data_IF_282101949164
#
_entry.id   IF_282101949164
#
_cell.length_a   1.000
_cell.length_b   1.000
_cell.length_c   1.000
_cell.angle_alpha   90.00
_cell.angle_beta   90.00
_cell.angle_gamma   90.00
#
_symmetry.space_group_name_H-M   'P 1'
#
loop_
_entity.id
_entity.type
_entity.pdbx_description
1 polymer ?
#
# COMPACT_ATOMS: atom_id res chain seq x y z
N UNK A 1 5.06 -23.77 11.91
CA UNK A 1 4.23 -23.33 10.81
C UNK A 1 2.89 -24.42 11.21
N UNK A 2 3.29 -26.28 10.44
CA UNK A 2 2.35 -26.72 10.64
C UNK A 2 1.34 -26.63 12.42
N UNK A 3 1.98 -26.48 13.47
CA UNK A 3 1.01 -26.42 14.60
C UNK A 3 0.01 -25.12 14.66
N UNK A 4 0.56 -24.72 13.94
CA UNK A 4 -0.33 -22.73 14.07
C UNK A 4 -0.80 -22.98 12.74
N UNK A 5 -0.98 -23.63 11.97
CA UNK A 5 -2.47 -24.50 10.92
C UNK A 5 -3.40 -25.09 11.46
N UNK A 6 -2.95 -26.11 12.51
CA UNK A 6 -3.40 -26.87 13.31
C UNK A 6 -4.63 -26.79 14.35
N UNK A 7 -4.02 -25.54 14.66
CA UNK A 7 -4.63 -24.61 15.96
C UNK A 7 -5.66 -23.51 15.18
N UNK A 8 -5.63 -23.39 14.00
CA UNK A 8 -6.25 -22.27 13.15
C UNK A 8 -5.61 -20.79 13.72
N UNK A 9 -4.47 -20.45 13.64
CA UNK A 9 -3.86 -19.69 13.36
C UNK A 9 -3.68 -18.78 12.04
N UNK A 10 -5.15 -18.45 11.32
CA UNK A 10 -5.28 -18.20 10.04
C UNK A 10 -5.74 -17.05 9.83
N UNK A 11 -5.89 -16.26 8.37
CA UNK A 11 -6.43 -14.94 8.40
C UNK A 11 -8.03 -15.02 8.86
N UNK A 12 -8.78 -16.07 8.80
CA UNK A 12 -10.10 -15.78 9.51
C UNK A 12 -10.12 -15.82 11.11
N UNK A 13 -9.89 -16.85 11.18
CA UNK A 13 -9.92 -16.86 13.04
C UNK A 13 -8.91 -15.80 13.58
N UNK A 14 -7.70 -15.14 13.34
CA UNK A 14 -6.93 -14.29 13.48
C UNK A 14 -7.96 -12.95 13.03
N UNK A 15 -9.01 -12.53 12.52
CA UNK A 15 -9.45 -11.57 12.16
C UNK A 15 -10.73 -11.53 12.71
N UNK A 16 -11.19 -12.44 13.66
CA UNK A 16 -12.40 -12.26 14.38
C UNK A 16 -11.58 -11.89 15.66
N UNK A 17 -10.79 -11.52 15.90
CA UNK A 17 -9.79 -11.16 16.95
C UNK A 17 -9.99 -9.63 16.70
N UNK A 18 -8.89 -9.65 15.67
CA UNK A 18 -8.16 -8.51 15.32
C UNK A 18 -9.48 -6.93 14.83
N UNK A 19 -10.84 -7.56 14.06
CA UNK A 19 -11.85 -7.36 14.13
C UNK A 19 -12.50 -6.13 15.30
N UNK A 20 -11.79 -6.83 16.65
CA UNK A 20 -12.38 -6.36 18.08
C UNK A 20 -11.94 -5.05 17.94
N UNK A 21 -13.12 -4.06 17.55
CA UNK A 21 -12.61 -2.47 17.98
C UNK A 21 -11.77 -2.07 17.18
N UNK A 22 -12.01 -2.38 15.63
CA UNK A 22 -11.26 -2.30 14.59
C UNK A 22 -11.32 -0.98 14.03
N UNK A 23 -12.06 -0.01 14.19
CA UNK A 23 -12.67 1.10 13.80
C UNK A 23 -11.63 2.61 14.74
N UNK A 24 -10.90 1.96 15.89
CA UNK A 24 -10.30 2.28 16.96
C UNK A 24 -8.64 2.71 16.51
N UNK A 25 -8.18 3.65 16.34
CA UNK A 25 -6.42 3.56 16.05
C UNK A 25 -6.10 2.72 17.52
N UNK A 26 -4.73 1.60 16.51
CA UNK A 26 -4.13 1.18 17.83
C UNK A 26 -2.88 1.77 18.53
N UNK A 27 -2.98 1.29 20.09
CA UNK A 27 -3.43 0.61 20.52
C UNK A 27 -4.09 0.11 21.33
N UNK A 28 -5.32 1.08 21.07
CA UNK A 28 -6.77 1.54 22.02
C UNK A 28 -7.59 0.16 22.40
N UNK A 29 -7.65 -0.64 20.98
CA UNK A 29 -8.59 -1.55 21.13
C UNK A 29 -8.02 -2.98 21.76
N UNK A 30 -6.36 -3.21 21.91
CA UNK A 30 -5.63 -4.55 22.97
C UNK A 30 -6.38 -4.86 23.92
N UNK A 31 -6.66 -4.13 25.30
CA UNK A 31 -7.35 -4.08 25.86
C UNK A 31 -8.67 -5.31 26.02
N UNK A 32 -9.48 -4.73 25.44
CA UNK A 32 -10.76 -5.78 24.74
C UNK A 32 -10.43 -6.70 23.90
N UNK A 33 -9.55 -6.58 23.03
CA UNK A 33 -8.68 -7.83 22.69
C UNK A 33 -7.96 -9.18 23.48
N UNK A 34 -7.17 -8.57 24.34
CA UNK A 34 -7.02 -9.51 25.33
C UNK A 34 -7.86 -10.28 26.42
N UNK A 35 -9.32 -9.08 26.49
CA UNK A 35 -10.07 -9.50 27.09
C UNK A 35 -10.94 -10.99 27.00
N UNK A 36 -11.10 -10.64 25.32
CA UNK A 36 -11.57 -11.85 25.00
C UNK A 36 -10.58 -13.57 24.50
N UNK A 37 -9.35 -12.64 24.32
CA UNK A 37 -8.38 -13.61 24.17
C UNK A 37 -8.05 -14.49 25.85
N UNK A 38 -8.09 -13.88 26.99
CA UNK A 38 -7.31 -14.51 28.14
C UNK A 38 -8.83 -15.68 29.01
N UNK A 39 -10.06 -15.31 28.30
CA UNK A 39 -11.52 -16.10 28.53
C UNK A 39 -11.60 -17.19 27.51
N UNK A 40 -10.52 -17.06 26.66
CA UNK A 40 -10.39 -18.56 25.86
C UNK A 40 -9.35 -19.34 26.63
N UNK A 41 -9.89 -20.50 26.60
CA UNK A 41 -8.86 -21.77 27.63
C UNK A 41 -8.61 -22.34 26.57
N UNK A 42 -8.01 -22.32 25.33
CA UNK A 42 -7.68 -23.21 24.11
C UNK A 42 -6.90 -22.75 23.46
N UNK A 43 -5.54 -23.65 22.63
CA UNK A 43 -4.54 -23.69 22.27
C UNK A 43 -4.42 -22.47 21.04
N UNK A 44 -5.39 -22.12 20.34
CA UNK A 44 -5.77 -20.61 19.85
C UNK A 44 -5.28 -19.32 20.52
N UNK A 45 -6.33 -19.38 21.65
CA UNK A 45 -5.83 -17.98 22.55
C UNK A 45 -4.91 -17.94 22.87
N UNK A 46 -3.74 -19.11 23.59
CA UNK A 46 -2.72 -19.31 24.05
C UNK A 46 -1.37 -18.70 22.96
N UNK A 47 -1.53 -19.24 21.42
CA UNK A 47 -0.79 -18.88 20.89
C UNK A 47 -0.98 -17.38 20.15
N UNK A 48 -2.59 -16.60 20.15
CA UNK A 48 -2.33 -15.50 20.21
C UNK A 48 -1.53 -14.37 21.17
N UNK A 49 -2.32 -14.52 22.78
CA UNK A 49 -1.67 -14.20 23.45
C UNK A 49 -0.39 -14.16 23.66
N UNK A 50 0.64 -15.28 23.46
CA UNK A 50 1.53 -15.10 23.15
C UNK A 50 2.57 -14.67 22.40
N UNK A 51 2.07 -14.98 21.09
CA UNK A 51 3.18 -14.78 19.74
C UNK A 51 2.65 -13.44 19.30
N UNK A 52 1.01 -13.03 19.13
CA UNK A 52 1.06 -11.68 18.67
C UNK A 52 0.61 -10.20 19.40
N UNK A 53 0.11 -10.63 20.87
CA UNK A 53 0.38 -9.56 21.46
C UNK A 53 0.78 -9.60 23.00
N UNK A 54 1.79 -10.03 23.04
CA UNK A 54 2.74 -10.10 24.00
C UNK A 54 1.99 -9.98 25.64
N UNK A 55 0.81 -11.08 25.40
CA UNK A 55 0.51 -11.06 26.82
C UNK A 55 0.89 -12.90 27.28
N UNK A 56 1.66 -12.38 28.45
CA UNK A 56 3.04 -13.47 28.56
C UNK A 56 1.69 -15.37 29.34
N UNK A 57 1.95 -16.63 28.58
CA UNK A 57 1.33 -17.57 29.32
C UNK A 57 2.26 -18.04 30.18
N UNK A 58 1.36 -19.43 31.05
CA UNK A 58 1.88 -20.52 31.56
C UNK A 58 2.85 -21.51 30.55
N UNK A 59 3.68 -22.28 31.34
CA UNK A 59 4.42 -23.40 30.62
C UNK A 59 3.07 -24.66 29.66
N UNK A 60 1.98 -24.62 30.85
CA UNK A 60 0.89 -25.58 30.63
C UNK A 60 0.11 -24.86 29.24
N UNK A 61 -0.10 -23.83 29.25
CA UNK A 61 -0.67 -23.05 28.75
C UNK A 61 0.07 -22.96 27.04
N UNK A 62 1.45 -22.81 27.18
CA UNK A 62 2.53 -23.03 26.06
C UNK A 62 2.45 -24.55 25.66
N UNK A 63 2.49 -25.10 26.59
CA UNK A 63 2.38 -26.71 26.01
C UNK A 63 1.26 -27.15 25.49
N UNK A 64 -0.01 -26.81 25.79
CA UNK A 64 -1.23 -26.85 25.13
C UNK A 64 -1.31 -26.12 23.78
N UNK A 65 -0.48 -24.96 23.53
CA UNK A 65 -1.04 -24.53 22.54
C UNK A 65 0.28 -24.92 21.65
N UNK A 66 1.20 -25.34 21.38
CA UNK A 66 2.46 -25.60 20.54
C UNK A 66 3.32 -26.78 20.82
N UNK A 67 2.81 -27.85 22.02
CA UNK A 67 3.46 -28.79 22.03
C UNK A 67 5.12 -28.87 23.15
N UNK A 68 4.85 -29.24 24.16
CA UNK A 68 5.96 -29.41 25.34
C UNK A 68 7.81 -29.02 24.66
N UNK A 69 7.84 -30.02 23.67
CA UNK A 69 9.18 -30.22 23.06
C UNK A 69 8.93 -28.99 21.97
N UNK A 70 8.41 -28.50 21.48
CA UNK A 70 8.48 -27.27 20.81
C UNK A 70 8.40 -25.64 21.44
N UNK A 71 8.29 -26.09 22.77
CA UNK A 71 8.01 -24.82 23.43
C UNK A 71 9.80 -24.71 23.85
N UNK A 72 9.95 -26.00 24.41
CA UNK A 72 11.29 -26.10 24.57
C UNK A 72 12.90 -25.67 23.44
N UNK A 73 12.21 -26.19 22.92
CA UNK A 73 13.22 -25.39 21.02
C UNK A 73 12.99 -23.87 21.10
N UNK A 74 12.01 -23.68 20.87
CA UNK A 74 11.63 -21.77 20.97
C UNK A 74 12.06 -20.78 21.76
N UNK A 75 11.80 -21.27 23.00
CA UNK A 75 13.06 -20.50 24.25
C UNK A 75 14.34 -20.72 23.82
N UNK A 76 15.25 -22.30 23.25
CA UNK A 76 16.54 -22.11 23.57
C UNK A 76 16.77 -21.30 21.87
N UNK A 77 16.14 -20.99 21.52
CA UNK A 77 16.41 -20.09 20.00
C UNK A 77 15.68 -18.59 20.67
N UNK A 78 15.48 -18.21 21.51
CA UNK A 78 15.14 -17.11 21.72
C UNK A 78 13.79 -16.72 21.28
N UNK A 79 12.80 -17.78 20.27
CA UNK A 79 12.12 -17.09 20.13
C UNK A 79 10.24 -17.09 20.82
N UNK A 80 10.73 -17.57 22.26
CA UNK A 80 9.94 -17.58 23.41
C UNK A 80 10.94 -17.55 24.37
N UNK A 81 10.21 -16.10 25.57
CA UNK A 81 11.23 -15.39 26.54
C UNK A 81 10.57 -16.07 27.74
N UNK A 82 10.99 -16.05 28.39
CA UNK A 82 10.33 -15.93 29.99
C UNK A 82 10.31 -14.55 30.51
N UNK A 83 9.50 -14.01 31.04
CA UNK A 83 8.83 -12.49 31.06
C UNK A 83 8.75 -12.69 32.93
N UNK A 84 8.01 -11.60 33.71
CA UNK A 84 8.14 -12.03 34.90
C UNK A 84 7.11 -12.93 35.17
N UNK A 85 7.33 -13.26 36.46
CA UNK A 85 6.49 -14.68 36.89
C UNK A 85 6.84 -15.94 36.37
N UNK A 86 8.22 -15.67 35.99
CA UNK A 86 8.50 -16.76 34.73
C UNK A 86 7.53 -17.72 33.62
N UNK A 87 6.64 -16.97 33.34
CA UNK A 87 6.01 -17.23 32.17
C UNK A 87 6.28 -16.45 30.92
N UNK A 88 5.75 -17.11 29.59
CA UNK A 88 6.16 -17.35 28.35
C UNK A 88 5.20 -16.35 27.54
N UNK A 89 6.34 -15.79 26.87
CA UNK A 89 5.85 -14.69 25.67
C UNK A 89 6.63 -14.24 24.34
N UNK A 90 6.46 -14.71 23.02
CA UNK A 90 7.59 -13.57 22.29
C UNK A 90 8.14 -12.21 22.52
N UNK A 91 9.48 -12.40 22.14
CA UNK A 91 9.92 -11.10 22.11
C UNK A 91 10.28 -10.42 20.39
N UNK A 92 8.99 -11.08 19.96
CA UNK A 92 8.66 -10.62 18.16
C UNK A 92 6.79 -10.83 18.13
N UNK A 93 6.76 -9.66 17.34
CA UNK A 93 5.24 -10.04 17.07
C UNK A 93 5.12 -11.27 15.56
N UNK A 94 4.08 -11.61 16.16
CA UNK A 94 3.52 -12.36 14.83
C UNK A 94 2.67 -11.91 14.04
N UNK A 95 3.27 -11.48 12.40
CA UNK A 95 1.91 -11.07 11.74
C UNK A 95 1.29 -12.34 11.25
N UNK A 96 0.41 -12.29 9.94
CA UNK A 96 -0.03 -12.45 9.02
C UNK A 96 -0.14 -11.90 7.64
N UNK A 97 0.68 -12.88 6.40
CA UNK A 97 0.84 -12.51 4.71
C UNK A 97 0.54 -13.16 4.38
N UNK A 98 -0.74 -13.21 3.14
CA UNK A 98 -1.43 -14.22 2.77
C UNK A 98 -1.59 -15.17 3.19
N UNK A 99 -1.56 -16.41 3.39
CA UNK A 99 -1.79 -17.51 4.11
C UNK A 99 -0.03 -18.11 5.02
N UNK A 100 0.58 -17.16 4.84
CA UNK A 100 1.99 -17.18 5.38
C UNK A 100 1.87 -16.48 6.83
N UNK A 101 3.48 -16.54 7.56
CA UNK A 101 3.78 -16.29 8.52
C UNK A 101 4.63 -15.26 8.66
N UNK A 102 4.71 -14.14 9.77
CA UNK A 102 5.54 -13.34 9.73
C UNK A 102 5.99 -12.63 10.89
N UNK A 103 6.97 -12.85 11.36
CA UNK A 103 7.69 -12.21 12.65
C UNK A 103 8.71 -10.81 12.40
N UNK A 104 8.14 -9.86 13.01
CA UNK A 104 8.75 -8.77 13.02
C UNK A 104 9.05 -8.46 15.00
N UNK A 105 9.54 -7.25 14.58
CA UNK A 105 10.07 -6.74 16.42
C UNK A 105 9.25 -6.23 17.17
N UNK A 106 9.47 -5.92 18.26
CA UNK A 106 8.72 -5.18 19.08
C UNK A 106 9.22 -3.58 18.65
N UNK A 107 8.93 -2.84 18.14
CA UNK A 107 9.13 -1.33 17.62
C UNK A 107 9.63 -0.68 18.86
N UNK A 108 9.00 -0.88 19.97
CA UNK A 108 9.11 -0.16 21.50
C UNK A 108 10.46 -0.59 21.88
N UNK A 109 11.34 -1.88 21.98
CA UNK A 109 11.62 -3.32 22.78
C UNK A 109 13.09 -2.40 21.86
N UNK A 110 13.54 -2.67 20.30
CA UNK A 110 14.74 -2.56 19.45
C UNK A 110 14.41 -1.41 18.97
N UNK A 111 16.15 -0.96 19.39
CA UNK A 111 16.52 0.47 18.85
C UNK A 111 15.99 0.49 17.30
N UNK A 112 16.68 -0.54 16.25
CA UNK A 112 16.47 -0.16 14.69
C UNK A 112 15.52 -1.64 14.61
N UNK A 113 14.96 -1.43 15.35
CA UNK A 113 13.84 -2.61 14.89
C UNK A 113 12.84 -2.72 13.77
N UNK A 114 12.44 -4.02 13.30
CA UNK A 114 12.01 -3.99 11.77
C UNK A 114 9.89 -4.30 12.18
N UNK A 115 9.76 -3.27 11.58
CA UNK A 115 8.42 -3.01 11.53
C UNK A 115 8.02 -4.70 10.49
N UNK A 116 6.86 -4.50 11.15
CA UNK A 116 5.97 -5.88 10.94
C UNK A 116 4.95 -5.29 9.63
N UNK A 117 3.81 -6.44 8.90
CA UNK A 117 3.06 -6.03 8.01
C UNK A 117 2.03 -5.39 8.50
N UNK A 118 1.98 -4.17 8.39
CA UNK A 118 1.06 -3.53 8.60
C UNK A 118 -0.33 -2.82 8.08
N UNK A 119 -1.35 -2.29 7.72
CA UNK A 119 -2.26 -2.11 6.75
C UNK A 119 -1.93 -1.67 5.20
N UNK A 120 -0.96 -0.76 5.54
CA UNK A 120 -0.27 -0.22 4.83
C UNK A 120 0.70 -0.76 3.71
N UNK A 121 1.10 -2.00 4.32
CA UNK A 121 2.13 -3.07 3.81
C UNK A 121 1.17 -4.08 3.48
N UNK A 122 0.01 -4.60 3.59
CA UNK A 122 -1.37 -5.10 2.78
C UNK A 122 -1.48 -4.57 1.52
N UNK A 123 -2.15 -3.24 1.65
CA UNK A 123 -2.23 -2.82 0.77
C UNK A 123 -1.25 -2.68 -0.64
N UNK A 124 -0.25 -2.34 -0.60
CA UNK A 124 1.01 -2.50 -0.86
C UNK A 124 1.24 -3.86 -1.90
N UNK A 125 1.26 -4.96 -0.46
CA UNK A 125 1.20 -6.20 -1.46
C UNK A 125 0.18 -6.66 -2.19
N UNK A 126 -1.43 -6.16 -2.25
CA UNK A 126 -2.48 -5.97 -2.86
C UNK A 126 -2.22 -5.61 -4.42
N UNK A 127 -1.82 -4.07 -4.31
CA UNK A 127 -1.58 -3.64 -5.08
C UNK A 127 -0.24 -3.55 -5.85
N UNK A 128 1.01 -4.20 -5.79
CA UNK A 128 2.18 -4.14 -6.31
C UNK A 128 2.72 -5.45 -6.40
N UNK A 129 1.92 -6.78 -5.56
CA UNK A 129 2.35 -7.83 -6.37
C UNK A 129 0.96 -8.30 -7.75
N UNK A 130 1.97 -8.65 -9.06
CA UNK A 130 2.05 -8.64 -10.20
C UNK A 130 0.21 -9.53 -10.57
N UNK A 131 -0.84 -9.21 -11.30
CA UNK A 131 -1.41 -10.74 -11.87
C UNK A 131 -1.43 -11.05 -12.36
N UNK A 132 -0.14 -11.46 -13.43
CA UNK A 132 0.47 -12.37 -13.87
C UNK A 132 1.82 -12.76 -13.45
N UNK A 133 2.47 -13.73 -14.06
CA UNK A 133 3.71 -14.64 -13.93
C UNK A 133 4.67 -13.77 -14.15
N UNK A 134 5.95 -13.64 -13.44
CA UNK A 134 7.00 -12.18 -13.84
C UNK A 134 8.35 -13.39 -13.74
N UNK A 135 9.49 -12.99 -14.85
CA UNK A 135 10.85 -13.79 -14.38
C UNK A 135 11.37 -12.91 -13.45
N UNK A 136 11.20 -11.53 -12.88
CA UNK A 136 12.00 -11.19 -12.11
C UNK A 136 11.30 -9.74 -11.25
N UNK A 137 11.18 -9.95 -10.01
CA UNK A 137 10.63 -8.74 -8.57
C UNK A 137 11.80 -8.37 -7.98
N UNK A 138 11.63 -7.36 -7.45
CA UNK A 138 12.87 -6.51 -6.74
C UNK A 138 11.80 -5.72 -5.46
N UNK A 139 11.83 -6.33 -4.14
CA UNK A 139 11.53 -5.75 -3.20
C UNK A 139 12.17 -4.95 -2.56
N UNK A 140 12.18 -3.64 -2.73
CA UNK A 140 13.34 -2.60 -2.17
C UNK A 140 12.60 -1.84 -0.72
N UNK A 141 13.80 -2.41 0.36
CA UNK A 141 13.49 -2.12 1.77
C UNK A 141 12.79 -3.17 2.02
N UNK A 142 13.11 -4.04 2.16
CA UNK A 142 12.04 -5.30 2.46
C UNK A 142 11.79 -4.93 3.76
N UNK A 143 12.27 -4.74 4.63
CA UNK A 143 11.94 -5.29 5.89
C UNK A 143 11.85 -6.28 6.90
N UNK A 144 10.87 -6.73 7.31
CA UNK A 144 10.85 -8.17 7.43
C UNK A 144 10.46 -9.23 6.60
N UNK A 145 9.96 -8.53 4.95
CA UNK A 145 9.89 -9.83 4.35
C UNK A 145 8.47 -10.12 3.73
N UNK A 146 7.65 -9.09 3.95
CA UNK A 146 6.60 -9.23 3.59
C UNK A 146 6.29 -9.17 2.12
N UNK A 147 6.52 -7.87 1.67
CA UNK A 147 6.45 -7.73 0.07
C UNK A 147 7.20 -9.14 -0.79
N UNK A 148 8.28 -9.16 -0.42
CA UNK A 148 9.53 -10.54 -1.06
C UNK A 148 8.73 -11.53 -0.62
N UNK A 149 7.99 -12.16 0.24
CA UNK A 149 7.29 -13.61 0.16
C UNK A 149 5.95 -13.43 -0.66
N UNK A 150 5.13 -11.94 -0.43
CA UNK A 150 3.80 -12.19 -1.51
C UNK A 150 4.52 -11.76 -3.04
N UNK A 151 5.35 -11.73 -3.65
CA UNK A 151 6.51 -11.61 -4.55
C UNK A 151 6.55 -13.13 -5.30
N UNK A 152 7.35 -13.63 -4.09
CA UNK A 152 7.51 -15.00 -4.41
C UNK A 152 6.61 -16.01 -5.22
N UNK A 153 5.34 -15.88 -4.76
CA UNK A 153 4.48 -16.48 -5.47
C UNK A 153 3.70 -16.33 -6.93
N UNK A 154 4.68 -15.41 -7.56
CA UNK A 154 4.28 -14.84 -8.88
C UNK A 154 5.86 -14.24 -9.84
N UNK A 155 7.20 -14.37 -9.52
CA UNK A 155 7.99 -14.25 -9.70
C UNK A 155 8.93 -15.65 -9.58
N UNK A 156 9.56 -16.10 -10.79
CA UNK A 156 10.49 -16.62 -10.65
C UNK A 156 11.49 -16.58 -9.55
N UNK A 157 12.25 -14.95 -9.78
CA UNK A 157 13.46 -14.84 -8.77
C UNK A 157 12.51 -13.24 -8.35
N UNK A 158 12.90 -13.65 -6.64
CA UNK A 158 12.74 -11.97 -6.32
C UNK A 158 14.03 -11.58 -5.68
N UNK A 159 14.63 -10.33 -6.09
CA UNK A 159 15.77 -10.11 -4.98
C UNK A 159 14.91 -8.98 -4.11
N UNK A 160 15.23 -8.82 -2.80
CA UNK A 160 14.86 -8.11 -1.47
C UNK A 160 16.41 -7.63 -1.26
N UNK A 161 15.78 -6.07 -1.26
CA UNK A 161 16.98 -5.50 -0.41
C UNK A 161 16.72 -4.59 0.46
N UNK A 162 17.74 -4.38 1.80
CA UNK A 162 17.56 -3.55 2.88
C UNK A 162 19.07 -2.90 3.43
N UNK A 163 18.78 -2.01 4.02
CA UNK A 163 20.05 -0.70 4.41
C UNK A 163 20.45 -1.33 5.74
N UNK A 164 19.29 -1.90 6.77
CA UNK A 164 19.26 -2.51 7.73
C UNK A 164 19.61 -4.29 7.92
N UNK A 165 21.06 -4.55 8.86
CA UNK A 165 21.44 -6.19 8.59
C UNK A 165 19.99 -6.66 9.35
N UNK A 166 19.52 -6.30 10.09
CA UNK A 166 18.49 -7.24 10.77
C UNK A 166 17.66 -7.37 10.16
N UNK A 167 17.22 -6.22 9.34
CA UNK A 167 15.78 -6.48 8.33
C UNK A 167 16.25 -7.95 7.46
N UNK A 168 17.44 -7.81 7.27
CA UNK A 168 17.94 -9.04 6.06
C UNK A 168 17.42 -10.59 6.78
N UNK A 169 18.37 -10.82 8.39
CA UNK A 169 18.43 -11.41 9.05
C UNK A 169 16.39 -12.33 9.13
N UNK A 170 16.12 -11.45 9.10
CA UNK A 170 14.66 -11.62 9.58
C UNK A 170 13.73 -11.95 8.71
N UNK A 171 13.91 -11.26 7.78
CA UNK A 171 13.01 -11.39 6.36
C UNK A 171 13.64 -13.15 5.45
N UNK A 172 15.02 -13.35 5.79
CA UNK A 172 15.42 -14.51 5.36
C UNK A 172 14.95 -15.60 6.28
N UNK A 173 14.57 -15.06 7.94
CA UNK A 173 14.07 -15.99 8.63
C UNK A 173 12.55 -16.47 8.15
N UNK A 174 11.69 -15.21 8.09
CA UNK A 174 10.35 -15.89 7.52
C UNK A 174 10.39 -16.02 6.45
N UNK A 175 11.11 -16.12 4.90
CA UNK A 175 10.74 -16.80 3.86
C UNK A 175 11.25 -18.38 3.95
N UNK A 176 12.48 -18.73 4.82
CA UNK A 176 12.69 -19.73 5.42
C UNK A 176 11.82 -20.59 6.23
N UNK A 177 10.82 -19.75 7.37
CA UNK A 177 9.38 -20.22 7.99
C UNK A 177 8.18 -20.49 7.18
N UNK A 178 8.38 -19.90 5.87
CA UNK A 178 7.24 -20.47 4.79
C UNK A 178 7.85 -21.35 3.67
N UNK A 179 9.04 -21.83 3.92
CA UNK A 179 9.15 -22.94 2.87
C UNK A 179 9.51 -21.83 1.45
N UNK A 180 9.56 -21.09 1.35
CA UNK A 180 10.23 -19.75 0.44
C UNK A 180 12.03 -20.05 0.06
N UNK A 181 12.54 -20.37 -1.73
CA UNK A 181 13.83 -20.75 -1.60
C UNK A 181 13.95 -19.66 -2.97
N UNK A 182 12.92 -19.19 -3.32
CA UNK A 182 13.40 -18.29 -4.94
C UNK A 182 14.02 -16.74 -4.56
N UNK A 183 13.59 -16.45 -3.38
CA UNK A 183 14.34 -14.95 -2.81
C UNK A 183 15.60 -14.76 -2.31
N UNK A 184 16.38 -13.85 -2.94
CA UNK A 184 17.87 -13.84 -2.78
C UNK A 184 17.89 -12.02 -2.14
N UNK A 185 18.47 -12.15 -0.76
CA UNK A 185 18.48 -11.25 0.17
C UNK A 185 19.88 -11.01 0.18
N UNK A 186 19.97 -9.32 -0.15
CA UNK A 186 21.00 -8.48 -0.05
C UNK A 186 21.12 -7.01 0.95
N UNK A 187 21.89 -7.07 1.23
CA UNK A 187 22.10 -5.81 2.21
C UNK A 187 22.76 -4.88 1.14
N UNK A 188 22.30 -3.46 1.19
CA UNK A 188 23.00 -1.94 1.03
C UNK A 188 21.54 -0.88 0.57
N UNK A 189 22.21 0.19 0.18
CA UNK A 189 21.28 1.14 -0.03
C UNK A 189 20.50 1.43 -1.08
N UNK A 190 19.55 1.56 -1.12
CA UNK A 190 18.57 1.59 -2.25
C UNK A 190 18.96 0.68 -3.41
N UNK A 191 19.66 1.28 -4.51
CA UNK A 191 19.64 -0.12 -5.74
C UNK A 191 21.14 -0.41 -5.47
N UNK A 192 22.03 0.13 -4.71
CA UNK A 192 23.00 -0.60 -4.82
C UNK A 192 23.89 -1.53 -4.93
N UNK A 193 23.15 -2.39 -4.35
CA UNK A 193 23.35 -4.63 -3.97
C UNK A 193 22.44 -4.53 -5.98
N UNK A 194 21.67 -4.22 -6.30
CA UNK A 194 21.26 -4.85 -7.71
C UNK A 194 21.69 -3.10 -8.79
N UNK A 195 22.69 -2.58 -9.06
CA UNK A 195 23.15 -1.62 -9.78
C UNK A 195 23.34 -2.19 -11.45
N UNK A 196 23.41 -3.37 -11.61
CA UNK A 196 23.61 -3.94 -12.82
C UNK A 196 22.21 -4.71 -13.27
N UNK A 197 21.16 -4.55 -12.48
CA UNK A 197 19.91 -5.50 -12.88
C UNK A 197 18.72 -4.74 -13.19
N UNK A 198 17.65 -5.02 -14.13
CA UNK A 198 16.65 -4.68 -14.13
C UNK A 198 15.51 -5.49 -13.45
N UNK A 199 14.06 -4.93 -13.38
CA UNK A 199 13.37 -5.61 -13.45
C UNK A 199 11.88 -5.61 -13.80
N UNK A 200 10.85 -6.82 -13.89
CA UNK A 200 9.78 -6.93 -14.32
C UNK A 200 8.70 -6.01 -13.25
N UNK A 201 8.70 -5.87 -12.15
CA UNK A 201 8.23 -5.86 -10.91
C UNK A 201 9.16 -5.35 -9.99
N UNK A 202 8.93 -3.98 -9.84
CA UNK A 202 9.82 -3.03 -8.12
C UNK A 202 8.71 -2.79 -7.57
N UNK A 203 8.60 -3.10 -6.31
CA UNK A 203 7.62 -2.86 -4.77
C UNK A 203 8.26 -2.23 -3.83
N UNK A 204 8.11 -1.06 -3.33
CA UNK A 204 8.56 -0.30 -2.26
C UNK A 204 8.07 0.22 -1.12
N UNK A 205 8.08 0.53 -0.01
CA UNK A 205 7.71 1.53 0.92
C UNK A 205 8.85 2.12 2.02
N UNK A 206 9.23 2.60 0.81
CA UNK A 206 10.56 3.88 1.67
C UNK A 206 10.04 4.41 2.89
N UNK A 207 11.00 4.77 3.60
CA UNK A 207 11.10 5.84 4.68
C UNK A 207 10.09 7.29 4.01
N UNK A 208 9.35 7.40 4.82
CA UNK A 208 8.89 8.75 3.94
C UNK A 208 8.28 10.10 5.42
N UNK A 209 8.54 9.81 6.65
CA UNK A 209 7.98 10.57 7.43
C UNK A 209 9.28 11.37 7.43
N UNK A 210 8.68 12.37 7.53
CA UNK A 210 9.48 13.90 8.18
C UNK A 210 9.87 14.05 9.40
N UNK A 211 11.27 14.65 9.88
CA UNK A 211 11.67 14.79 11.12
C UNK A 211 12.45 15.97 11.30
N UNK A 212 11.91 16.22 12.67
CA UNK A 212 12.99 17.36 12.89
C UNK A 212 14.10 17.37 13.12
N UNK A 213 14.64 18.50 12.78
CA UNK A 213 16.75 18.36 13.02
C UNK A 213 17.22 17.71 14.07
N UNK A 214 16.91 17.70 15.00
CA UNK A 214 17.50 17.84 16.60
C UNK A 214 16.56 16.30 17.16
N UNK A 215 16.02 15.57 16.51
CA UNK A 215 15.30 14.25 16.20
C UNK A 215 16.34 13.14 16.17
N UNK A 216 16.47 11.77 17.20
CA UNK A 216 16.84 11.10 16.68
C UNK A 216 16.39 10.23 15.51
N UNK A 217 17.04 10.23 14.02
CA UNK A 217 16.46 9.30 13.23
C UNK A 217 16.44 7.49 13.32
N UNK A 218 14.59 6.93 13.15
CA UNK A 218 14.85 5.87 12.65
C UNK A 218 14.72 5.50 11.14
N UNK A 219 15.31 4.50 11.04
CA UNK A 219 15.57 3.81 9.50
C UNK A 219 14.61 3.71 9.05
N UNK A 220 13.49 3.01 9.65
CA UNK A 220 11.88 2.11 8.80
C UNK A 220 11.32 3.47 8.83
N UNK A 221 11.29 4.35 9.29
CA UNK A 221 10.54 5.51 9.77
C UNK A 221 10.84 6.83 8.86
N UNK A 222 11.86 7.56 9.04
CA UNK A 222 12.23 8.60 8.61
C UNK A 222 12.75 9.28 6.84
N UNK A 223 12.25 9.53 6.32
CA UNK A 223 12.64 10.07 4.90
C UNK A 223 13.59 11.14 4.68
N UNK A 224 13.80 11.45 5.33
CA UNK A 224 14.65 12.95 5.87
C UNK A 224 14.07 14.03 6.45
N UNK A 225 14.38 15.11 6.16
CA UNK A 225 13.57 16.62 7.27
C UNK A 225 12.52 16.79 6.72
N UNK A 226 12.59 16.19 5.22
CA UNK A 226 11.09 17.21 4.45
C UNK A 226 10.04 15.45 4.68
N UNK A 227 10.84 14.22 4.72
CA UNK A 227 10.14 13.33 4.38
C UNK A 227 10.35 12.84 2.83
N UNK A 228 10.05 13.51 1.93
CA UNK A 228 10.60 13.22 1.11
C UNK A 228 11.94 12.59 0.23
N UNK A 229 12.82 13.32 0.96
CA UNK A 229 14.28 13.00 0.38
C UNK A 229 14.42 11.48 -0.23
N UNK A 230 14.32 10.97 0.95
CA UNK A 230 14.68 9.30 0.35
C UNK A 230 13.87 9.42 -0.78
N UNK A 231 12.24 9.11 -0.33
CA UNK A 231 11.32 8.73 -2.12
C UNK A 231 12.10 9.29 -3.07
N UNK A 232 12.45 10.41 -2.94
CA UNK A 232 12.94 11.70 -4.19
C UNK A 232 14.00 10.59 -4.83
N UNK A 233 15.73 10.65 -3.71
CA UNK A 233 16.22 9.88 -4.48
C UNK A 233 16.30 7.95 -5.14
N UNK A 234 15.14 7.40 -3.98
CA UNK A 234 14.32 6.25 -4.43
C UNK A 234 14.05 6.41 -6.54
N UNK A 235 13.25 7.71 -6.46
CA UNK A 235 12.46 7.57 -7.88
C UNK A 235 13.61 8.44 -9.03
N UNK A 236 14.72 9.06 -8.48
CA UNK A 236 15.55 9.51 -9.73
C UNK A 236 16.85 8.30 -10.17
N UNK A 237 16.64 7.26 -9.89
CA UNK A 237 17.48 6.04 -10.20
C UNK A 237 17.04 4.86 -10.62
N UNK A 238 15.23 4.80 -10.22
CA UNK A 238 14.47 3.93 -10.42
C UNK A 238 14.08 3.30 -12.15
N UNK A 239 13.61 4.37 -12.81
CA UNK A 239 13.69 3.84 -14.66
C UNK A 239 14.70 2.77 -14.75
N UNK A 240 15.77 3.25 -14.90
CA UNK A 240 16.82 2.19 -15.35
C UNK A 240 17.09 0.88 -14.99
N UNK A 241 16.27 0.51 -13.95
CA UNK A 241 16.26 -0.71 -13.28
C UNK A 241 14.98 -1.26 -13.06
N UNK A 242 13.87 -0.61 -14.22
CA UNK A 242 12.66 -1.34 -14.91
C UNK A 242 13.35 -2.15 -16.17
N UNK A 243 12.75 -3.10 -16.31
CA UNK A 243 12.14 -3.43 -17.81
C UNK A 243 11.41 -2.97 -18.54
N UNK A 244 12.29 -2.95 -19.98
CA UNK A 244 10.97 -2.31 -20.92
C UNK A 244 9.57 -3.23 -20.61
N UNK A 245 8.30 -2.42 -20.35
CA UNK A 245 6.97 -2.82 -20.16
C UNK A 245 7.23 -2.98 -18.42
N UNK A 246 8.34 -3.24 -17.96
CA UNK A 246 8.42 -3.09 -16.42
C UNK A 246 7.79 -2.15 -15.45
N UNK A 247 7.42 -2.79 -14.18
CA UNK A 247 6.35 -1.32 -13.52
C UNK A 247 6.81 -1.71 -12.31
N UNK A 248 7.06 -0.33 -11.50
CA UNK A 248 7.40 -0.14 -10.20
C UNK A 248 5.95 0.40 -9.46
N UNK A 249 5.66 -0.04 -7.96
CA UNK A 249 5.09 0.17 -7.05
C UNK A 249 5.42 1.09 -5.78
N UNK A 250 5.59 2.29 -5.60
CA UNK A 250 6.14 2.54 -4.72
C UNK A 250 5.20 3.62 -3.70
N UNK A 251 5.13 2.85 -2.47
CA UNK A 251 4.09 3.50 -1.58
C UNK A 251 4.74 5.13 -1.04
N UNK A 252 4.29 6.14 -0.95
CA UNK A 252 5.10 7.67 -0.33
C UNK A 252 3.72 8.35 0.40
N UNK A 253 3.74 9.00 1.25
CA UNK A 253 3.68 10.37 1.85
C UNK A 253 4.27 11.31 1.79
N UNK A 254 3.60 12.76 0.27
CA UNK A 254 4.14 13.46 0.30
C UNK A 254 3.53 14.58 0.84
N UNK A 255 4.34 15.28 1.41
CA UNK A 255 4.07 17.14 2.25
C UNK A 255 3.58 17.73 0.93
N UNK A 256 2.27 18.18 1.02
CA UNK A 256 2.12 19.36 -0.09
C UNK A 256 2.49 20.62 0.39
N UNK A 257 3.29 20.88 -0.98
CA UNK A 257 3.93 22.75 -0.82
C UNK A 257 3.08 23.29 -1.82
N UNK A 258 2.06 24.68 -1.48
CA UNK A 258 1.60 25.35 -2.20
C UNK A 258 2.23 25.79 -3.42
N UNK A 259 1.58 25.25 -4.72
CA UNK A 259 1.88 26.10 -6.10
C UNK A 259 2.72 24.65 -6.91
N UNK A 260 2.90 24.06 -5.92
CA UNK A 260 3.83 22.83 -6.67
C UNK A 260 3.17 21.30 -6.74
N UNK A 261 2.33 21.19 -8.02
CA UNK A 261 1.51 19.78 -8.21
C UNK A 261 2.24 18.47 -7.45
N UNK A 262 1.67 17.29 -7.40
CA UNK A 262 2.25 16.65 -6.38
C UNK A 262 3.08 15.42 -8.26
N UNK A 263 1.95 15.68 -9.18
CA UNK A 263 2.61 15.11 -10.79
C UNK A 263 3.85 16.15 -11.32
N UNK A 264 4.18 17.26 -11.07
CA UNK A 264 5.22 17.73 -10.80
C UNK A 264 6.58 17.26 -10.42
N UNK A 265 6.30 17.15 -8.84
CA UNK A 265 7.28 17.05 -7.87
C UNK A 265 8.09 15.62 -8.27
N UNK A 266 6.70 14.49 -8.64
CA UNK A 266 7.34 13.37 -8.99
C UNK A 266 7.72 13.57 -10.30
N UNK A 267 7.52 13.70 -11.26
CA UNK A 267 8.04 14.41 -12.94
C UNK A 267 9.59 14.59 -12.72
N UNK A 268 9.87 15.92 -11.69
CA UNK A 268 11.03 16.46 -11.30
C UNK A 268 11.67 15.17 -10.39
N UNK A 269 11.62 14.48 -9.49
CA UNK A 269 12.22 13.33 -9.23
C UNK A 269 12.24 12.19 -10.18
N UNK A 270 12.25 12.00 -11.29
CA UNK A 270 11.99 11.27 -11.96
C UNK A 270 13.33 11.65 -12.88
N UNK A 271 13.49 12.82 -12.61
CA UNK A 271 14.67 13.60 -13.84
C UNK A 271 14.10 13.23 -15.30
N UNK A 272 15.29 13.63 -15.34
CA UNK A 272 15.39 12.99 -17.40
C UNK A 272 14.79 12.10 -17.61
N UNK A 273 14.23 10.65 -17.05
CA UNK A 273 13.93 9.24 -17.30
C UNK A 273 12.66 9.63 -17.32
N UNK A 274 11.60 10.26 -16.69
CA UNK A 274 10.34 10.81 -17.22
C UNK A 274 9.89 10.70 -18.65
N UNK A 275 10.88 11.15 -19.24
CA UNK A 275 10.63 11.11 -20.57
C UNK A 275 9.98 9.66 -20.81
N UNK A 276 10.98 8.79 -20.64
CA UNK A 276 10.38 7.67 -20.67
C UNK A 276 9.94 6.69 -19.87
N UNK A 277 9.21 7.35 -19.03
CA UNK A 277 8.05 6.49 -18.05
C UNK A 277 6.28 7.25 -18.05
N UNK A 278 5.85 6.02 -18.00
CA UNK A 278 4.10 6.01 -17.69
C UNK A 278 3.73 6.38 -16.11
N UNK A 279 3.19 7.79 -15.56
CA UNK A 279 3.61 7.93 -14.42
C UNK A 279 1.94 7.91 -13.74
N UNK A 280 1.22 6.75 -12.92
CA UNK A 280 -0.14 6.88 -12.61
C UNK A 280 0.15 6.96 -10.96
N UNK A 281 -0.34 8.24 -10.69
CA UNK A 281 -0.07 8.82 -9.17
C UNK A 281 -1.47 8.44 -9.13
N UNK A 282 -2.03 7.22 -7.69
CA UNK A 282 -3.31 6.86 -6.89
C UNK A 282 -3.03 7.81 -5.41
N UNK A 283 -4.23 8.91 -5.26
CA UNK A 283 -4.18 9.67 -4.34
C UNK A 283 -5.24 9.23 -3.52
N UNK A 284 -4.60 8.43 -2.21
CA UNK A 284 -5.13 7.56 -1.25
C UNK A 284 -5.57 8.84 0.13
N UNK A 285 -4.55 9.00 0.74
CA UNK A 285 -5.39 9.45 2.33
C UNK A 285 -4.53 10.65 2.10
N UNK A 286 -5.83 11.54 2.34
CA UNK A 286 -4.77 13.47 2.82
C UNK A 286 -4.69 13.40 4.18
N UNK A 287 -3.83 13.86 4.78
CA UNK A 287 -3.99 13.91 6.31
C UNK A 287 -3.62 15.25 6.46
N UNK A 288 -4.44 15.88 7.62
CA UNK A 288 -4.27 17.24 7.95
C UNK A 288 -2.81 17.06 8.71
N UNK A 289 -2.18 18.02 8.95
CA UNK A 289 -0.45 17.95 9.86
C UNK A 289 -1.00 17.91 11.02
N UNK A 290 -2.09 18.44 12.18
CA UNK A 290 -2.20 18.62 12.79
C UNK A 290 -2.81 16.68 13.42
N UNK A 291 -3.62 16.46 12.72
CA UNK A 291 -4.13 15.07 12.61
C UNK A 291 -2.93 14.15 12.71
N UNK A 292 -1.83 14.36 11.74
CA UNK A 292 -0.66 13.55 11.85
C UNK A 292 0.19 14.13 12.88
N UNK A 293 0.36 14.79 13.65
CA UNK A 293 1.59 14.74 14.46
C UNK A 293 1.25 14.26 15.76
N UNK A 294 -0.60 14.44 15.90
CA UNK A 294 -1.06 14.05 16.87
C UNK A 294 -0.57 12.30 17.51
N UNK A 295 -1.24 11.40 16.02
CA UNK A 295 -1.13 10.38 15.62
C UNK A 295 0.20 9.96 16.07
N UNK A 296 1.03 10.61 15.45
CA UNK A 296 2.59 10.52 15.26
C UNK A 296 3.77 10.02 16.55
N UNK A 297 2.51 11.12 17.54
CA UNK A 297 3.21 11.53 19.00
C UNK A 297 2.63 10.21 19.87
N UNK A 298 1.06 9.94 19.65
CA UNK A 298 0.96 8.99 20.46
C UNK A 298 1.17 7.44 19.68
N UNK A 299 1.84 7.21 18.98
CA UNK A 299 2.70 6.08 18.11
C UNK A 299 3.76 5.87 19.15
N UNK A 300 4.70 6.99 19.50
CA UNK A 300 6.08 6.87 19.86
C UNK A 300 5.77 6.80 21.74
N UNK A 301 4.71 7.07 22.11
CA UNK A 301 4.38 7.74 23.51
C UNK A 301 3.08 7.01 24.41
N UNK A 302 2.02 6.16 23.23
CA UNK A 302 0.97 5.27 23.82
C UNK A 302 0.18 6.31 24.68
N UNK A 303 0.17 6.86 25.44
CA UNK A 303 -0.60 7.56 26.23
C UNK A 303 -0.18 8.92 26.04
N UNK A 304 -1.06 9.87 26.97
CA UNK A 304 -1.18 11.08 26.64
C UNK A 304 -0.51 11.63 27.87
N UNK A 305 0.34 12.52 27.69
CA UNK A 305 1.34 12.84 29.05
C UNK A 305 2.02 14.07 28.51
N UNK A 306 2.76 14.83 29.15
CA UNK A 306 3.24 16.06 28.96
C UNK A 306 4.52 15.69 27.66
N UNK A 307 5.43 14.28 27.77
CA UNK A 307 5.97 14.11 26.45
C UNK A 307 5.60 13.99 25.13
N UNK A 308 4.24 13.24 25.34
CA UNK A 308 3.37 13.00 24.57
C UNK A 308 2.86 14.90 23.67
N UNK A 309 2.79 15.66 24.52
CA UNK A 309 2.41 16.74 24.37
C UNK A 309 3.68 18.07 23.94
N UNK A 310 4.77 17.75 24.27
CA UNK A 310 6.10 18.04 23.24
C UNK A 310 6.50 17.20 22.36
N UNK A 311 5.96 16.31 22.02
CA UNK A 311 6.30 15.64 20.59
C UNK A 311 5.34 16.17 19.59
N UNK A 312 4.10 16.14 19.95
CA UNK A 312 2.97 16.42 19.23
C UNK A 312 3.06 17.90 17.92
N UNK A 313 3.59 19.09 19.32
CA UNK A 313 3.82 20.45 18.87
C UNK A 313 5.32 20.73 18.22
N UNK A 314 6.45 20.09 18.45
CA UNK A 314 7.57 19.91 17.68
C UNK A 314 7.51 19.46 16.55
N UNK A 315 7.12 18.69 16.20
CA UNK A 315 6.24 18.12 14.27
C UNK A 315 5.34 19.17 14.85
N UNK A 316 4.43 19.25 15.24
CA UNK A 316 3.61 20.73 14.30
C UNK A 316 4.58 21.73 14.16
N UNK A 317 5.01 22.43 14.62
CA UNK A 317 6.04 23.76 14.48
C UNK A 317 7.14 23.02 13.34
N UNK A 318 7.96 22.19 13.06
CA UNK A 318 8.52 21.17 11.96
C UNK A 318 7.73 21.60 10.80
N UNK A 319 6.32 21.35 10.49
CA UNK A 319 5.63 21.61 9.88
C UNK A 319 5.26 22.87 9.44
N UNK A 320 5.15 23.72 10.57
CA UNK A 320 5.01 25.22 10.18
C UNK A 320 6.19 26.03 9.34
N UNK A 321 6.99 25.60 9.68
CA UNK A 321 8.29 26.15 9.17
C UNK A 321 8.62 26.01 7.61
N UNK A 322 8.18 24.50 7.50
CA UNK A 322 8.11 23.96 5.86
C UNK A 322 6.94 24.77 5.46
N UNK A 323 5.93 25.39 5.55
CA UNK A 323 4.90 25.88 4.98
C UNK A 323 4.06 24.73 4.80
N UNK A 324 3.99 23.47 5.28
CA UNK A 324 3.21 22.19 4.78
C UNK A 324 1.87 22.49 5.64
N UNK A 325 0.46 21.95 5.38
CA UNK A 325 -0.35 22.14 5.68
C UNK A 325 -1.32 21.00 5.54
N UNK A 326 -0.88 19.66 4.74
CA UNK A 326 -1.77 18.43 4.74
C UNK A 326 -0.59 17.78 3.92
N UNK A 327 -0.57 16.34 3.99
CA UNK A 327 0.71 15.59 3.71
C UNK A 327 -0.97 14.04 2.59
N UNK A 328 -0.11 14.07 1.83
CA UNK A 328 -1.14 13.11 0.60
C UNK A 328 -0.06 12.08 0.63
N UNK A 329 -1.38 10.62 1.24
CA UNK A 329 -0.89 9.67 0.86
C UNK A 329 -0.77 8.86 -0.74
N UNK A 330 0.42 8.18 -1.54
CA UNK A 330 0.01 7.65 -2.64
C UNK A 330 0.54 6.76 -2.96
N UNK A 331 0.37 5.71 -4.35
CA UNK A 331 0.85 4.69 -4.57
C UNK A 331 0.85 5.49 -6.19
N UNK A 332 2.18 5.39 -5.81
CA UNK A 332 3.42 6.13 -7.25
C UNK A 332 3.58 4.92 -8.16
N UNK A 333 2.61 4.28 -9.27
CA UNK A 333 2.95 3.78 -10.00
C UNK A 333 3.27 4.08 -11.44
N UNK A 334 4.50 3.42 -11.82
CA UNK A 334 5.55 4.12 -12.82
C UNK A 334 5.78 3.13 -13.27
N UNK A 335 5.82 2.75 -15.02
CA UNK A 335 6.23 2.13 -16.26
C UNK A 335 7.41 2.73 -16.83
N UNK A 336 8.12 1.52 -16.65
CA UNK A 336 9.34 1.89 -18.23
C UNK A 336 8.22 1.68 -19.62
N UNK A 337 8.61 2.62 -20.34
CA UNK A 337 7.67 2.19 -21.72
C UNK A 337 7.14 4.33 -22.43
N UNK A 338 7.01 4.01 -23.91
CA UNK A 338 6.59 5.06 -24.77
C UNK A 338 4.89 4.82 -25.29
N UNK A 339 4.12 5.60 -25.36
CA UNK A 339 4.95 6.97 -25.14
C UNK A 339 4.20 7.66 -23.44
N UNK A 340 5.53 8.49 -23.02
CA UNK A 340 5.18 8.73 -21.92
C UNK A 340 4.07 9.81 -21.47
N UNK A 341 3.57 9.46 -20.24
CA UNK A 341 2.42 10.45 -19.75
C UNK A 341 2.34 10.04 -17.99
N UNK A 342 1.61 11.45 -17.56
CA UNK A 342 1.56 11.49 -16.00
C UNK A 342 -0.39 11.83 -16.74
N UNK A 343 -0.49 11.22 -14.87
CA UNK A 343 -1.73 11.19 -14.76
C UNK A 343 -1.82 10.95 -13.03
N UNK A 344 -3.05 11.52 -11.93
CA UNK A 344 -3.37 11.31 -10.91
C UNK A 344 -4.59 10.89 -11.07
N UNK A 345 -5.18 9.98 -9.82
CA UNK A 345 -6.66 9.52 -9.54
C UNK A 345 -6.86 9.33 -8.26
N UNK A 346 -8.27 9.98 -7.81
CA UNK A 346 -8.30 9.63 -6.09
C UNK A 346 -9.15 8.17 -5.99
N UNK A 347 -8.47 7.78 -4.86
CA UNK A 347 -8.60 6.24 -4.16
C UNK A 347 -9.34 6.72 -3.10
N UNK A 348 -9.82 5.34 -2.70
CA UNK A 348 -10.15 5.23 -0.78
C UNK A 348 -8.79 5.23 -0.91
N UNK A 349 -9.27 5.32 1.06
CA UNK A 349 -7.66 5.30 2.41
C UNK A 349 -7.32 3.72 1.75
N UNK A 350 -6.00 3.68 1.98
CA UNK A 350 -5.41 1.74 1.17
C UNK A 350 -6.00 1.04 2.31
N UNK A 351 -5.82 1.32 3.64
CA UNK A 351 -6.20 0.97 4.51
C UNK A 351 -8.26 0.26 4.48
N UNK A 352 -8.70 1.25 3.97
CA UNK A 352 -10.21 0.20 3.41
C UNK A 352 -10.41 0.09 2.00
N UNK A 353 -9.63 0.08 1.24
CA UNK A 353 -9.49 -0.05 -0.50
C UNK A 353 -9.45 -1.52 -0.14
N UNK A 354 -9.87 -2.12 -1.44
CA UNK A 354 -9.67 -3.19 -1.82
C UNK A 354 -8.55 -3.41 -3.03
N UNK A 355 -7.69 -2.13 -3.32
CA UNK A 355 -7.23 -1.95 -4.18
C UNK A 355 -6.40 -3.13 -4.11
N UNK A 356 -6.14 -4.05 -5.83
CA UNK A 356 -5.19 -5.16 -5.94
C UNK A 356 -4.56 -4.00 -7.60
N UNK A 357 -3.72 -5.43 -7.95
CA UNK A 357 -3.19 -5.07 -9.20
C UNK A 357 -3.74 -5.01 -10.79
N UNK A 358 -4.66 -5.73 -10.19
CA UNK A 358 -5.99 -5.74 -11.40
C UNK A 358 -6.91 -4.49 -11.86
N UNK A 359 -6.95 -3.28 -10.46
CA UNK A 359 -7.40 -2.21 -11.04
C UNK A 359 -6.21 -1.35 -11.78
N UNK A 360 -5.23 -1.68 -11.29
CA UNK A 360 -3.93 -0.94 -11.82
C UNK A 360 -3.91 -1.04 -12.98
N UNK A 361 -3.84 -2.29 -13.69
CA UNK A 361 -3.68 -2.64 -14.89
C UNK A 361 -4.68 -1.94 -15.19
N UNK A 362 -6.20 -2.03 -15.34
CA UNK A 362 -7.06 -1.68 -15.84
C UNK A 362 -6.92 0.29 -15.99
N UNK A 363 -6.49 0.60 -15.11
CA UNK A 363 -6.23 2.03 -14.99
C UNK A 363 -4.96 2.68 -15.96
N UNK A 364 -3.99 1.87 -15.98
CA UNK A 364 -2.77 1.91 -16.82
C UNK A 364 -3.49 1.74 -18.10
N UNK A 365 -4.06 0.70 -18.57
CA UNK A 365 -4.29 0.50 -19.71
C UNK A 365 -4.91 1.50 -20.34
N UNK A 366 -6.38 2.45 -19.31
CA UNK A 366 -7.53 3.18 -19.96
C UNK A 366 -6.74 4.61 -20.29
N UNK A 367 -5.38 4.90 -19.17
CA UNK A 367 -4.58 5.92 -19.41
C UNK A 367 -3.75 6.11 -20.94
N UNK A 368 -3.29 4.89 -21.04
CA UNK A 368 -2.48 4.39 -22.32
C UNK A 368 -3.69 5.12 -23.52
N UNK A 369 -4.74 4.40 -23.71
CA UNK A 369 -5.81 5.00 -24.33
C UNK A 369 -5.58 6.51 -24.63
N UNK A 370 -5.55 7.32 -23.93
CA UNK A 370 -5.80 8.77 -23.89
C UNK A 370 -4.63 9.09 -24.75
N UNK A 371 -3.17 8.90 -24.28
CA UNK A 371 -2.28 9.39 -24.55
C UNK A 371 -1.76 8.44 -26.10
N UNK A 372 -2.94 7.56 -26.19
CA UNK A 372 -2.32 7.16 -27.85
C UNK A 372 -3.24 7.55 -28.94
N UNK A 373 -3.73 8.91 -28.45
CA UNK A 373 -4.90 9.30 -29.05
C UNK A 373 -5.94 9.27 -29.52
N UNK A 374 -6.51 10.12 -30.66
CA UNK A 374 -8.14 10.25 -31.00
C UNK A 374 -8.31 8.67 -31.50
N UNK A 375 -7.44 8.24 -32.15
CA UNK A 375 -8.16 7.01 -33.06
C UNK A 375 -7.92 5.95 -32.40
N UNK A 376 -7.10 5.77 -31.39
CA UNK A 376 -6.92 4.54 -30.81
C UNK A 376 -7.99 4.64 -29.26
N UNK A 377 -8.33 6.06 -28.66
CA UNK A 377 -10.00 5.97 -27.82
C UNK A 377 -10.67 4.99 -28.46
N UNK A 378 -11.29 6.11 -30.13
CA UNK A 378 -12.57 5.59 -30.69
C UNK A 378 -12.59 4.66 -30.95
N UNK A 379 -10.97 3.81 -31.48
CA UNK A 379 -11.22 2.22 -31.94
C UNK A 379 -11.55 1.39 -30.18
N UNK A 380 -11.29 1.93 -29.24
CA UNK A 380 -11.48 1.15 -27.90
C UNK A 380 -13.03 0.80 -27.81
N UNK A 381 -12.65 -0.61 -26.68
CA UNK A 381 -14.25 -1.14 -26.09
C UNK A 381 -13.83 -0.04 -24.36
N UNK A 382 -14.57 0.31 -24.13
CA UNK A 382 -15.03 0.93 -22.48
C UNK A 382 -15.84 0.56 -21.54
N UNK A 383 -15.78 0.37 -20.36
CA UNK A 383 -17.08 -0.28 -19.41
C UNK A 383 -16.77 0.10 -18.46
N UNK A 384 -18.17 0.62 -17.87
CA UNK A 384 -18.22 1.30 -16.54
C UNK A 384 -17.69 -0.14 -15.62
N UNK A 385 -17.02 0.21 -14.10
CA UNK A 385 -16.29 -0.79 -13.51
C UNK A 385 -17.26 -1.70 -12.95
N UNK A 386 -17.22 -3.22 -13.17
CA UNK A 386 -17.93 -3.79 -11.98
C UNK A 386 -17.99 -3.31 -10.51
N UNK A 387 -19.57 -3.19 -10.14
CA UNK A 387 -20.27 -2.78 -8.98
C UNK A 387 -20.49 -1.27 -8.89
N UNK A 388 -20.07 -0.30 -9.83
CA UNK A 388 -20.27 0.61 -9.59
C UNK A 388 -22.08 1.01 -9.78
N UNK A 389 -22.68 1.78 -8.96
CA UNK A 389 -23.84 2.16 -8.87
C UNK A 389 -24.07 3.68 -9.33
N UNK A 390 -25.35 4.02 -10.00
CA UNK A 390 -25.56 5.44 -10.50
C UNK A 390 -26.98 6.16 -9.70
N UNK A 391 -26.74 6.75 -9.28
CA UNK A 391 -27.97 7.83 -8.30
C UNK A 391 -28.20 8.80 -8.61
N UNK A 392 -29.42 9.40 -8.97
CA UNK A 392 -29.29 10.47 -8.58
C UNK A 392 -29.63 11.55 -7.84
N UNK A 393 -29.14 12.42 -7.07
CA UNK A 393 -28.92 13.25 -5.83
C UNK A 393 -29.55 14.52 -6.22
N UNK A 394 -29.77 15.27 -5.24
CA UNK A 394 -30.56 16.68 -5.01
C UNK A 394 -30.53 17.92 -5.72
N UNK A 395 -29.34 17.78 -5.83
CA UNK A 395 -28.72 18.88 -7.06
C UNK A 395 -28.95 18.53 -8.34
N UNK A 396 -29.72 17.70 -8.50
CA UNK A 396 -30.17 16.90 -10.05
C UNK A 396 -29.13 16.96 -10.92
N UNK A 397 -27.60 16.07 -10.08
CA UNK A 397 -27.07 15.62 -10.73
C UNK A 397 -26.71 14.06 -10.10
N UNK A 398 -25.95 13.48 -10.61
CA UNK A 398 -25.52 12.12 -10.62
C UNK A 398 -24.45 11.42 -10.08
N UNK A 399 -24.83 10.78 -8.66
CA UNK A 399 -23.33 9.92 -7.77
C UNK A 399 -23.50 9.15 -8.44
N UNK A 400 -22.31 9.01 -8.98
CA UNK A 400 -21.33 7.69 -9.14
C UNK A 400 -20.80 6.81 -7.81
N UNK A 401 -21.17 6.10 -7.66
CA UNK A 401 -20.33 5.23 -6.09
C UNK A 401 -19.41 4.06 -7.11
N UNK A 402 -18.18 3.41 -6.29
CA UNK A 402 -17.65 2.44 -6.93
C UNK A 402 -17.45 1.31 -5.74
N UNK A 403 -17.83 0.36 -6.51
CA UNK A 403 -17.87 -0.61 -5.69
C UNK A 403 -16.57 -0.96 -4.32
N UNK A 404 -15.36 -0.85 -4.69
CA UNK A 404 -14.08 -0.94 -3.89
C UNK A 404 -12.89 -0.04 -4.21
N UNK A 405 -12.39 0.55 -5.20
CA UNK A 405 -11.22 1.72 -5.29
C UNK A 405 -11.60 3.45 -5.33
N UNK A 406 -12.57 3.64 -6.35
CA UNK A 406 -12.25 4.96 -6.65
C UNK A 406 -13.18 5.52 -5.46
N UNK A 407 -12.97 6.96 -5.54
CA UNK A 407 -13.56 7.92 -4.43
C UNK A 407 -15.08 7.74 -5.07
N UNK A 408 -15.86 8.12 -4.88
CA UNK A 408 -17.25 8.80 -5.45
C UNK A 408 -17.19 10.02 -6.00
N UNK A 409 -18.09 9.92 -7.12
CA UNK A 409 -17.80 11.42 -7.86
C UNK A 409 -19.22 11.86 -8.25
N UNK A 410 -19.45 12.88 -8.51
CA UNK A 410 -20.66 13.35 -9.10
C UNK A 410 -20.51 14.19 -10.78
N UNK A 411 -21.64 13.13 -11.03
CA UNK A 411 -21.14 14.02 -12.89
C UNK A 411 -22.80 13.90 -13.07
N UNK A 412 -22.67 15.01 -14.26
CA UNK A 412 -24.32 15.67 -15.37
C UNK A 412 -25.33 14.34 -14.99
N UNK A 413 -25.83 14.92 -15.72
CA UNK A 413 -27.84 13.28 -16.37
C UNK A 413 -26.71 13.27 -17.64
N UNK A 414 -26.17 14.64 -18.52
CA UNK A 414 -26.10 14.27 -19.53
C UNK A 414 -24.74 13.47 -19.60
N UNK A 415 -23.94 13.46 -18.66
CA UNK A 415 -22.63 12.60 -18.77
C UNK A 415 -22.74 11.32 -18.43
N UNK A 416 -23.84 11.07 -17.37
CA UNK A 416 -24.02 9.91 -17.07
C UNK A 416 -24.99 8.78 -18.24
N UNK A 417 -25.51 9.64 -18.92
CA UNK A 417 -26.63 9.17 -20.14
C UNK A 417 -25.53 8.69 -21.15
N UNK A 418 -24.09 9.42 -21.85
CA UNK A 418 -23.16 9.67 -22.17
C UNK A 418 -22.44 7.84 -22.31
N UNK A 419 -21.93 8.01 -20.46
CA UNK A 419 -21.40 6.61 -19.81
C UNK A 419 -21.75 5.55 -20.45
N UNK A 420 -23.57 5.26 -20.28
CA UNK A 420 -24.02 4.39 -20.45
C UNK A 420 -24.36 3.68 -21.93
N UNK A 421 -24.36 4.85 -22.54
CA UNK A 421 -24.25 4.46 -24.43
C UNK A 421 -23.04 3.80 -24.40
N UNK A 422 -21.76 4.54 -24.13
CA UNK A 422 -20.17 3.84 -24.45
C UNK A 422 -20.47 2.46 -23.31
N UNK A 423 -20.79 2.45 -22.16
CA UNK A 423 -20.68 1.07 -21.40
C UNK A 423 -21.41 -0.21 -22.56
N UNK A 424 -22.67 0.37 -23.13
CA UNK A 424 -23.19 -0.79 -23.88
C UNK A 424 -22.71 -0.65 -25.57
N UNK A 425 -21.93 0.33 -26.05
CA UNK A 425 -21.80 0.10 -27.51
C UNK A 425 -20.51 -0.84 -27.54
N UNK A 426 -20.36 -1.33 -29.02
CA UNK A 426 -19.18 -1.99 -29.58
C UNK A 426 -17.65 -1.25 -29.39
N UNK A 427 -17.77 -0.06 -29.90
CA UNK A 427 -16.45 0.99 -29.34
C UNK A 427 -17.39 1.86 -28.93
N UNK A 428 -16.11 3.11 -28.66
CA UNK A 428 -16.43 4.64 -28.52
C UNK A 428 -17.13 5.25 -29.72
N UNK A 429 -16.32 4.73 -30.77
CA UNK A 429 -16.73 5.20 -32.24
C UNK A 429 -18.33 5.30 -32.28
N UNK A 430 -18.67 3.93 -32.18
CA UNK A 430 -20.35 3.35 -32.14
C UNK A 430 -21.06 4.54 -31.43
N UNK A 431 -20.72 4.66 -29.95
CA UNK A 431 -21.46 5.58 -29.46
C UNK A 431 -21.42 6.59 -29.51
N UNK A 432 -20.52 7.49 -29.84
CA UNK A 432 -20.44 8.46 -30.30
C UNK A 432 -21.22 9.31 -31.60
N UNK A 433 -21.17 8.38 -32.35
CA UNK A 433 -21.98 8.29 -33.89
C UNK A 433 -23.51 8.02 -33.63
N UNK A 434 -24.22 7.50 -32.79
CA UNK A 434 -25.37 7.43 -32.31
C UNK A 434 -25.71 8.53 -30.88
N UNK A 435 -24.82 8.96 -30.11
CA UNK A 435 -25.68 10.12 -29.40
C UNK A 435 -25.84 11.59 -30.19
N UNK A 436 -24.61 11.94 -31.18
CA UNK A 436 -23.55 13.36 -31.49
C UNK A 436 -25.20 13.96 -31.95
N UNK A 437 -26.31 12.83 -33.05
CA UNK A 437 -27.31 13.68 -33.50
C UNK A 437 -28.40 14.10 -32.72
N UNK A 438 -28.37 13.32 -30.87
CA UNK A 438 -29.16 14.01 -30.27
C UNK A 438 -28.76 15.10 -29.44
N UNK A 439 -27.58 15.63 -29.90
CA UNK A 439 -27.14 16.78 -28.69
C UNK A 439 -27.47 18.29 -29.06
N UNK A 440 -28.17 18.29 -30.35
CA UNK A 440 -29.11 19.58 -30.56
C UNK A 440 -28.03 20.85 -31.18
N UNK A 441 -26.99 20.36 -31.54
CA UNK A 441 -26.00 21.03 -32.34
C UNK A 441 -25.36 20.93 -33.84
N UNK A 442 -24.48 21.18 -34.58
CA UNK A 442 -24.40 20.54 -35.72
C UNK A 442 -23.26 19.16 -35.55
N UNK A 443 -23.47 18.57 -36.55
CA UNK A 443 -23.08 17.00 -36.10
C UNK A 443 -21.64 17.00 -35.68
N UNK A 444 -20.60 17.27 -36.34
CA UNK A 444 -19.76 17.89 -35.91
C UNK A 444 -19.11 18.21 -34.87
N UNK A 445 -19.61 19.24 -34.21
CA UNK A 445 -19.40 19.86 -32.73
C UNK A 445 -20.07 19.11 -32.06
N UNK A 446 -20.84 18.06 -31.82
CA UNK A 446 -21.79 16.69 -31.29
C UNK A 446 -20.77 15.95 -31.31
N UNK A 447 -19.75 15.43 -32.53
CA UNK A 447 -19.30 14.40 -32.05
C UNK A 447 -17.72 14.88 -31.09
N UNK A 448 -17.50 15.99 -31.33
CA UNK A 448 -16.04 16.57 -30.59
C UNK A 448 -16.98 16.40 -29.12
N UNK A 449 -17.87 17.03 -28.45
CA UNK A 449 -18.66 17.21 -27.19
C UNK A 449 -18.65 15.67 -26.77
N UNK A 450 -19.42 14.85 -27.57
CA UNK A 450 -19.25 13.50 -27.24
C UNK A 450 -18.09 12.62 -26.59
N UNK A 451 -16.89 13.10 -27.39
CA UNK A 451 -15.42 12.65 -27.50
C UNK A 451 -14.77 13.69 -26.04
N UNK A 452 -15.17 14.53 -26.26
CA UNK A 452 -14.50 14.85 -24.92
C UNK A 452 -15.06 14.60 -23.33
N UNK A 453 -16.57 14.30 -23.47
CA UNK A 453 -16.88 13.57 -22.25
C UNK A 453 -16.68 12.13 -22.17
N UNK A 454 -16.46 11.38 -23.07
CA UNK A 454 -15.38 10.60 -22.77
C UNK A 454 -14.27 10.42 -22.55
N UNK A 455 -12.96 11.52 -23.27
CA UNK A 455 -12.30 11.62 -22.17
C UNK A 455 -12.27 11.81 -20.66
N UNK A 456 -13.55 12.75 -20.36
CA UNK A 456 -13.58 13.30 -18.71
C UNK A 456 -13.68 12.10 -17.89
N UNK A 457 -14.56 11.23 -18.63
CA UNK A 457 -15.50 9.79 -17.75
C UNK A 457 -14.10 9.01 -17.63
N UNK A 458 -13.34 8.86 -18.84
CA UNK A 458 -11.74 7.58 -18.60
C UNK A 458 -10.92 8.58 -17.47
N UNK A 459 -10.98 9.97 -17.68
CA UNK A 459 -9.75 10.76 -16.69
C UNK A 459 -10.85 10.89 -15.18
N UNK A 460 -11.74 10.31 -15.26
CA UNK A 460 -12.27 10.13 -13.71
C UNK A 460 -12.28 8.54 -12.96
N UNK A 461 -11.86 7.75 -14.13
CA UNK A 461 -11.86 6.26 -14.01
C UNK A 461 -13.71 5.69 -14.04
N UNK A 462 -14.54 6.35 -14.52
CA UNK A 462 -16.05 5.68 -15.02
C UNK A 462 -16.09 5.20 -15.77
N UNK A 463 -15.24 5.24 -17.24
CA UNK A 463 -14.86 4.70 -17.96
C UNK A 463 -13.37 3.87 -17.92
N UNK A 464 -13.39 2.26 -17.92
CA UNK A 464 -12.47 1.55 -18.29
C UNK A 464 -12.32 1.41 -19.53
N UNK A 465 -11.15 0.72 -19.74
CA UNK A 465 -10.16 -0.21 -20.81
C UNK A 465 -10.28 -1.75 -20.11
N UNK A 466 -11.29 -2.84 -20.76
CA UNK A 466 -11.45 -3.91 -20.56
C UNK A 466 -9.58 -4.67 -20.79
N UNK A 467 -9.25 -5.40 -19.95
CA UNK A 467 -7.86 -6.17 -20.47
C UNK A 467 -8.02 -6.88 -21.84
#
# INVERSE_FOLDING_TARGET
VARLRDIHVDAEHVGRVTQICEKMPSPLPLPMRLWHLRRRRDAFGFALRALMFDDPISDDEAAEALGADLVSRLVEVGLLTRRAQGRLASPFHLGLIGSGFLFSDDLQQVEDGVMGSGRTTRGLCAAGVPTRHVDSALDLGCGAGAVAIALSERATRVVATDVNPRAIELARFNAALNGIANIDFRLGDLFEPVAEEAFDVIVSQPPFISRPPDTRPQTWLHGGERGDELPRRLLSALVPRLRESGRAVIMVEWPEVDNEPLEQRVGDALGADSSAARVLLLKAERTRVDEHCTAYAFGLRREPSPEFASTATLWRDHFERMGVQTLQLTLNVIERGLPAWKASVEVRPLGASQLKASHIDHLVATRGLLAAGRDALLGSTLRVPEGASFLEVASGRVRVTFADVLEPIEITKGAAALVANVHEAATVRDAIEALAPTLGVPLDEGREKALDGVRQAVTFGVLLSLP
#
